data_IF_769023499261
#
_entry.id   IF_769023499261
#
_cell.length_a   1.000
_cell.length_b   1.000
_cell.length_c   1.000
_cell.angle_alpha   90.00
_cell.angle_beta   90.00
_cell.angle_gamma   90.00
#
_symmetry.space_group_name_H-M   'P 1'
#
loop_
_entity.id
_entity.type
_entity.pdbx_description
1 polymer ?
#
# COMPACT_ATOMS: atom_id res chain seq x y z
N UNK A 1 -17.91 3.45 1.50
CA UNK A 1 -16.42 2.81 1.66
C UNK A 1 -15.81 3.44 0.14
N UNK A 2 -14.10 3.78 0.28
CA UNK A 2 -13.45 4.17 -0.75
C UNK A 2 -13.06 3.12 -1.74
N UNK A 3 -13.27 3.13 -3.17
CA UNK A 3 -12.61 2.45 -3.95
C UNK A 3 -11.30 2.34 -3.36
N UNK A 4 -10.56 3.84 -3.42
CA UNK A 4 -8.91 3.51 -3.28
C UNK A 4 -8.86 2.47 -2.38
N UNK A 5 -9.54 2.90 -1.44
CA UNK A 5 -9.38 2.00 -0.20
C UNK A 5 -8.97 0.50 -0.36
N UNK A 6 -10.59 0.07 -0.80
CA UNK A 6 -10.43 -1.45 -1.40
C UNK A 6 -9.15 -1.82 -2.44
N UNK A 7 -9.12 -1.17 -3.10
CA UNK A 7 -8.04 -1.18 -4.47
C UNK A 7 -6.84 -1.24 -3.60
N UNK A 8 -6.24 -0.50 -2.61
CA UNK A 8 -5.06 -0.60 -1.98
C UNK A 8 -4.90 -2.11 -1.43
N UNK A 9 -6.25 -2.30 -0.28
CA UNK A 9 -5.41 -3.70 0.09
C UNK A 9 -5.93 -4.30 -0.27
N UNK A 10 -6.22 -4.49 -1.94
CA UNK A 10 -6.08 -5.66 -2.74
C UNK A 10 -4.80 -6.00 -3.25
N UNK A 11 -4.03 -4.77 -3.64
CA UNK A 11 -2.76 -4.54 -4.06
C UNK A 11 -1.84 -5.36 -2.76
N UNK A 12 -2.27 -4.93 -1.95
CA UNK A 12 -1.21 -5.20 -0.84
C UNK A 12 -1.63 -6.73 -0.09
N UNK A 13 -2.78 -7.13 -0.45
CA UNK A 13 -3.01 -9.12 -0.07
C UNK A 13 -2.23 -9.34 -1.32
N UNK A 14 -2.21 -9.51 -2.49
CA UNK A 14 -1.90 -10.07 -3.63
C UNK A 14 -0.34 -9.94 -3.36
N UNK A 15 0.38 -8.33 -3.44
CA UNK A 15 2.12 -8.09 -3.35
C UNK A 15 2.79 -9.26 -2.06
N UNK A 16 1.74 -8.70 -0.79
CA UNK A 16 2.53 -9.66 0.15
C UNK A 16 1.82 -11.22 0.73
N UNK A 17 0.82 -11.48 -0.17
CA UNK A 17 0.62 -12.85 -0.11
C UNK A 17 -0.57 -13.31 1.46
N UNK A 18 -1.29 -11.93 1.30
CA UNK A 18 -1.86 -11.93 3.20
C UNK A 18 -3.21 -12.03 2.55
N UNK A 19 -4.23 -12.57 3.40
CA UNK A 19 -5.69 -12.28 2.90
C UNK A 19 -6.51 -11.04 3.46
N UNK A 20 -7.19 -10.47 1.96
CA UNK A 20 -7.30 -8.95 2.53
C UNK A 20 -8.36 -8.80 3.65
N UNK A 21 -9.30 -9.87 4.01
CA UNK A 21 -9.82 -9.97 5.22
C UNK A 21 -9.51 -9.74 6.70
N UNK A 22 -7.68 -10.22 6.52
CA UNK A 22 -6.67 -9.88 7.66
C UNK A 22 -6.51 -8.68 7.40
N UNK A 23 -6.43 -7.53 6.79
CA UNK A 23 -5.80 -6.42 6.80
C UNK A 23 -6.70 -5.33 7.83
N UNK A 24 -6.11 -4.26 8.24
CA UNK A 24 -6.18 -3.54 8.81
C UNK A 24 -5.64 -2.13 8.31
N UNK A 25 -6.62 -1.04 8.84
CA UNK A 25 -5.70 0.34 8.27
C UNK A 25 -4.39 0.75 8.64
N UNK A 26 -4.38 0.16 10.05
CA UNK A 26 -3.20 0.28 11.10
C UNK A 26 -1.87 -0.63 11.13
N UNK A 27 -2.65 -1.62 10.28
CA UNK A 27 -1.31 -3.04 10.09
C UNK A 27 0.11 -1.90 9.31
N UNK A 28 1.04 -2.93 9.73
CA UNK A 28 2.38 -2.43 9.31
C UNK A 28 2.80 -3.29 8.24
N UNK A 29 3.45 -3.04 7.13
CA UNK A 29 3.73 -3.88 6.04
C UNK A 29 4.97 -4.82 6.61
N UNK A 30 5.78 -4.36 6.88
CA UNK A 30 6.87 -5.42 7.60
C UNK A 30 6.42 -6.06 9.32
N UNK A 31 6.24 -4.98 10.12
CA UNK A 31 5.54 -5.51 11.38
C UNK A 31 4.64 -6.40 11.75
N UNK A 32 3.62 -6.24 11.03
CA UNK A 32 2.42 -6.97 11.33
C UNK A 32 2.24 -8.13 10.05
N UNK A 33 2.35 -7.43 8.55
CA UNK A 33 2.58 -8.37 7.34
C UNK A 33 3.77 -9.26 6.92
N UNK A 34 4.70 -8.81 7.49
CA UNK A 34 6.15 -9.32 7.38
C UNK A 34 6.84 -9.21 6.33
N UNK A 35 6.30 -7.87 5.51
CA UNK A 35 7.35 -7.89 4.08
C UNK A 35 8.72 -7.13 5.26
N UNK A 36 9.65 -7.33 3.96
CA UNK A 36 10.41 -7.16 4.12
C UNK A 36 10.80 -6.00 3.13
N UNK A 37 12.26 -5.23 2.86
CA UNK A 37 12.69 -3.87 2.04
C UNK A 37 12.27 -4.04 0.38
N UNK A 38 11.95 -5.31 -0.27
CA UNK A 38 12.16 -5.60 -1.38
C UNK A 38 11.01 -5.62 -1.42
N UNK A 39 9.80 -6.42 -0.45
CA UNK A 39 8.47 -6.38 -0.42
C UNK A 39 7.92 -4.95 -0.88
N UNK A 40 8.05 -3.72 0.23
CA UNK A 40 7.70 -2.71 0.10
C UNK A 40 7.87 -1.68 -1.38
N UNK A 41 9.03 -1.92 -1.87
CA UNK A 41 9.33 -1.66 -3.08
C UNK A 41 8.24 -2.47 -4.02
N UNK A 42 8.22 -3.19 -3.91
CA UNK A 42 7.60 -3.99 -5.26
C UNK A 42 5.35 -3.71 -4.99
N UNK A 43 5.25 -3.41 -3.96
CA UNK A 43 4.26 -3.27 -3.49
C UNK A 43 4.03 -1.61 -4.01
N UNK A 44 5.19 -0.56 -3.61
CA UNK A 44 4.88 0.46 -4.29
C UNK A 44 4.87 0.72 -5.49
N UNK A 45 5.53 0.38 -6.75
CA UNK A 45 5.79 -0.31 -8.00
C UNK A 45 4.46 -0.66 -8.18
N UNK A 46 3.82 -1.47 -7.68
CA UNK A 46 2.24 -1.94 -8.02
C UNK A 46 1.46 -0.70 -7.73
N UNK A 47 1.53 -0.37 -6.65
CA UNK A 47 0.46 0.98 -6.50
C UNK A 47 0.29 2.40 -7.47
N UNK A 48 2.11 2.41 -7.61
CA UNK A 48 1.97 3.28 -8.65
C UNK A 48 1.22 2.88 -10.23
N UNK A 49 1.94 1.58 -10.51
CA UNK A 49 0.96 1.28 -11.92
C UNK A 49 -0.61 0.97 -11.81
N UNK A 50 -1.25 0.78 -10.30
CA UNK A 50 -3.00 0.87 -10.56
C UNK A 50 -3.19 1.89 -10.15
N UNK A 51 -2.86 3.21 -9.92
CA UNK A 51 -3.62 4.17 -9.79
C UNK A 51 -2.48 5.31 -10.59
N UNK A 52 -1.84 5.10 -11.70
CA UNK A 52 -0.89 5.69 -12.47
C UNK A 52 -1.01 7.01 -12.27
N UNK A 53 0.29 6.80 -11.19
CA UNK A 53 0.88 7.94 -10.58
C UNK A 53 2.12 7.77 -10.07
N UNK A 54 3.34 8.73 -9.76
CA UNK A 54 5.00 8.65 -9.21
C UNK A 54 4.46 8.79 -7.77
N UNK A 55 5.29 8.05 -6.95
CA UNK A 55 5.63 7.60 -5.59
C UNK A 55 6.74 7.78 -5.33
N UNK A 56 7.63 9.75 -5.68
CA UNK A 56 8.90 9.53 -5.10
C UNK A 56 9.57 8.68 -4.08
N UNK A 57 10.71 8.22 -3.91
CA UNK A 57 11.61 7.17 -3.02
C UNK A 57 11.11 8.26 -1.72
N UNK A 58 11.39 9.25 -1.32
CA UNK A 58 11.02 10.13 -0.27
C UNK A 58 9.60 9.50 0.47
N UNK A 59 8.84 9.76 -0.62
CA UNK A 59 7.36 9.36 0.14
C UNK A 59 7.48 8.28 0.24
N UNK A 60 8.20 7.45 -0.95
CA UNK A 60 7.58 5.40 -0.31
C UNK A 60 8.17 5.30 0.90
N UNK A 61 9.05 5.96 1.58
CA UNK A 61 9.95 5.57 2.63
C UNK A 61 8.88 5.71 3.51
N UNK A 62 8.09 7.10 3.88
CA UNK A 62 6.92 7.21 5.00
C UNK A 62 5.68 6.17 5.00
N UNK A 63 5.13 4.87 3.73
CA UNK A 63 4.11 4.40 3.62
C UNK A 63 4.62 3.24 4.06
N UNK A 64 4.25 3.07 5.31
CA UNK A 64 4.83 2.02 6.08
C UNK A 64 3.26 1.22 6.86
N UNK A 65 2.23 1.55 6.79
CA UNK A 65 1.16 1.07 6.96
C UNK A 65 0.11 1.16 5.75
N UNK A 66 -0.97 0.01 6.11
CA UNK A 66 -2.39 0.27 5.08
C UNK A 66 -3.35 1.75 4.86
N UNK A 67 -3.05 2.35 5.98
CA UNK A 67 -3.77 3.53 6.01
C UNK A 67 -2.71 4.39 5.61
N UNK A 68 -1.61 4.75 5.85
CA UNK A 68 -0.49 6.13 5.01
C UNK A 68 -0.42 5.13 3.39
N UNK A 69 -0.65 3.98 3.21
CA UNK A 69 -0.86 4.33 1.77
C UNK A 69 -2.12 4.62 0.92
N UNK A 70 -3.11 4.11 1.51
CA UNK A 70 -4.55 5.06 1.19
C UNK A 70 -4.62 6.81 1.24
N UNK A 71 -4.11 6.94 2.40
CA UNK A 71 -3.55 8.55 2.91
C UNK A 71 -3.09 9.19 1.74
N UNK A 72 -2.02 8.58 1.20
CA UNK A 72 -0.91 9.57 0.20
C UNK A 72 -1.81 9.34 -1.04
N UNK A 73 -2.10 7.86 -1.72
CA UNK A 73 -3.11 7.75 -3.10
C UNK A 73 -4.16 8.84 -3.18
N UNK A 74 -4.99 8.87 -1.89
CA UNK A 74 -6.33 9.80 -2.01
C UNK A 74 -5.98 11.62 -2.03
N UNK A 75 -4.67 12.00 -1.38
CA UNK A 75 -4.17 12.74 -1.68
C UNK A 75 -3.55 13.11 -3.03
N UNK A 76 -3.26 12.60 -4.03
CA UNK A 76 -2.63 12.22 -5.07
C UNK A 76 -3.34 12.36 -6.12
N UNK A 77 -3.99 11.40 -5.99
CA UNK A 77 -5.45 11.53 -7.13
C UNK A 77 -6.62 12.32 -7.17
N UNK A 78 -6.82 12.73 -8.29
CA UNK A 78 -7.35 13.96 -8.53
C UNK A 78 -9.11 13.55 -9.44
#
# INVERSE_FOLDING_TARGET
>A
MSDIEQRVKKIVSEQLGTEESSLKNESSFINDLGADSLDTVELVMALEEEFNTEIPDEEAEKITTVQQAIDYISANLK
#
